data_IF_182322365341
#
_entry.id   IF_182322365341
#
_cell.length_a   1.000
_cell.length_b   1.000
_cell.length_c   1.000
_cell.angle_alpha   90.00
_cell.angle_beta   90.00
_cell.angle_gamma   90.00
#
_symmetry.space_group_name_H-M   'P 1'
#
loop_
_entity.id
_entity.type
_entity.pdbx_description
1 polymer ?
#
# COMPACT_ATOMS: atom_id res chain seq x y z
N UNK A 1 5.86 -13.86 -1.81
CA UNK A 1 5.83 -12.77 -2.39
C UNK A 1 5.99 -11.70 -1.44
N UNK A 2 6.90 -10.23 -1.65
CA UNK A 2 6.75 -8.88 -0.38
C UNK A 2 6.15 -8.16 -0.93
N UNK A 3 5.25 -7.52 -0.67
CA UNK A 3 4.61 -6.25 -0.78
C UNK A 3 5.39 -4.81 -0.21
N UNK A 4 5.20 -4.02 -0.27
CA UNK A 4 5.58 -2.33 -0.02
C UNK A 4 4.12 -2.20 0.20
N UNK A 5 3.75 -2.10 1.35
CA UNK A 5 2.22 -1.41 1.85
C UNK A 5 1.98 -0.29 1.62
N UNK A 6 3.57 1.09 1.74
CA UNK A 6 3.15 2.36 1.69
C UNK A 6 3.23 2.99 0.40
N UNK A 7 4.28 2.31 -0.28
CA UNK A 7 4.34 2.59 -1.70
C UNK A 7 2.87 2.52 -2.75
N UNK A 8 1.95 0.84 -2.59
CA UNK A 8 1.27 0.71 -3.09
C UNK A 8 0.14 1.41 -2.82
N UNK A 9 -0.06 1.10 -1.29
CA UNK A 9 -1.50 2.59 -0.98
C UNK A 9 -1.18 3.50 -1.36
N UNK A 10 -0.40 4.45 -1.67
CA UNK A 10 -0.29 6.01 -1.56
C UNK A 10 -0.36 5.82 -3.64
N UNK A 11 0.10 4.79 -3.97
CA UNK A 11 0.05 4.53 -5.64
C UNK A 11 -1.64 4.66 -6.03
N UNK A 12 -2.62 3.71 -5.24
CA UNK A 12 -3.80 3.27 -5.38
C UNK A 12 -4.47 4.54 -4.67
N UNK A 13 -4.26 5.29 -4.15
CA UNK A 13 -4.94 6.85 -3.21
C UNK A 13 -4.45 7.54 -4.78
N UNK A 14 -3.75 7.68 -5.15
CA UNK A 14 -3.51 8.78 -6.45
C UNK A 14 -3.97 8.51 -7.99
N UNK A 15 -4.12 7.06 -8.20
CA UNK A 15 -4.29 6.71 -9.69
C UNK A 15 -5.65 6.39 -9.69
N UNK A 16 -6.79 6.67 -8.33
CA UNK A 16 -8.25 5.98 -8.60
C UNK A 16 -9.18 7.16 -8.59
N UNK A 17 -10.03 7.62 -8.98
CA UNK A 17 -10.79 8.64 -9.22
C UNK A 17 -11.22 8.64 -7.70
N UNK A 18 -11.68 9.98 -7.52
CA UNK A 18 -12.37 9.72 -5.63
C UNK A 18 -13.73 8.87 -5.81
N UNK A 19 -13.60 7.69 -4.75
CA UNK A 19 -14.48 7.03 -4.45
C UNK A 19 -15.08 7.24 -3.13
N UNK A 20 -16.01 7.18 -2.55
CA UNK A 20 -16.31 7.29 -1.17
C UNK A 20 -17.39 6.64 -1.01
N UNK A 21 -17.61 6.17 0.40
CA UNK A 21 -18.52 5.31 1.14
C UNK A 21 -19.90 6.25 1.01
N UNK A 22 -21.16 5.71 1.39
CA UNK A 22 -22.01 6.66 1.60
C UNK A 22 -22.21 7.30 2.72
N UNK A 23 -21.50 7.30 3.38
CA UNK A 23 -21.18 8.16 4.78
C UNK A 23 -20.12 9.45 4.16
N UNK A 24 -20.01 9.47 3.25
CA UNK A 24 -18.54 10.07 2.41
C UNK A 24 -16.83 10.22 2.78
N UNK A 25 -17.00 8.93 3.43
CA UNK A 25 -15.54 8.14 3.28
C UNK A 25 -14.66 8.29 2.63
N UNK A 26 -13.07 8.73 2.00
CA UNK A 26 -12.34 7.93 1.17
C UNK A 26 -12.34 6.13 1.07
N UNK A 27 -12.65 5.92 -0.12
CA UNK A 27 -12.42 4.57 -0.36
C UNK A 27 -11.51 3.87 -1.25
N UNK A 28 -11.16 4.90 -2.15
CA UNK A 28 -10.00 4.54 -3.72
C UNK A 28 -8.99 3.91 -3.19
N UNK A 29 -8.32 4.18 -2.38
CA UNK A 29 -7.11 3.65 -2.10
C UNK A 29 -7.12 2.08 -1.42
N UNK A 30 -8.34 1.95 -0.85
CA UNK A 30 -8.83 0.30 -0.18
C UNK A 30 -9.25 -0.31 -1.37
N UNK A 31 -9.75 0.31 -2.49
CA UNK A 31 -10.17 -0.49 -3.56
C UNK A 31 -9.11 -0.42 -4.35
N UNK A 32 -8.64 0.07 -4.69
CA UNK A 32 -7.22 0.04 -5.28
C UNK A 32 -6.20 -0.94 -5.18
N UNK A 33 -5.63 -1.11 -3.74
CA UNK A 33 -4.94 -1.81 -3.26
C UNK A 33 -5.42 -3.35 -2.79
N UNK A 34 -6.97 -3.80 -2.91
CA UNK A 34 -7.70 -5.35 -3.02
C UNK A 34 -7.28 -5.27 -4.09
N UNK A 35 -7.86 -5.02 -5.13
CA UNK A 35 -7.74 -4.97 -6.80
C UNK A 35 -6.38 -5.49 -7.37
N UNK A 36 -5.47 -4.81 -6.58
CA UNK A 36 -3.67 -4.98 -7.34
C UNK A 36 -3.45 -6.53 -6.70
N UNK A 37 -3.70 -6.61 -5.08
CA UNK A 37 -3.63 -7.92 -4.49
C UNK A 37 -4.10 -9.24 -4.96
N UNK A 38 -5.46 -9.02 -5.26
CA UNK A 38 -6.04 -10.50 -6.08
C UNK A 38 -5.44 -10.52 -7.26
N UNK A 39 -5.54 -9.66 -7.93
CA UNK A 39 -5.01 -9.68 -9.55
C UNK A 39 -3.25 -10.26 -9.43
N UNK A 40 -2.76 -10.01 -8.21
CA UNK A 40 -1.65 -10.52 -8.20
C UNK A 40 -1.53 -11.87 -7.80
N UNK A 41 -2.15 -12.49 -6.85
CA UNK A 41 -2.68 -13.53 -6.43
C UNK A 41 -2.86 -14.00 -7.65
N UNK A 42 -3.83 -14.05 -8.30
CA UNK A 42 -4.68 -15.03 -9.40
C UNK A 42 -2.84 -15.17 -10.77
N UNK A 43 -2.52 -14.19 -10.92
CA UNK A 43 -1.58 -13.68 -11.62
C UNK A 43 -0.03 -14.94 -11.69
N UNK A 44 0.14 -14.80 -10.20
CA UNK A 44 1.62 -15.08 -9.51
C UNK A 44 1.06 -16.45 -8.97
N UNK A 45 0.23 -16.75 -8.21
CA UNK A 45 -0.33 -18.38 -7.56
C UNK A 45 1.19 -18.54 -6.31
N UNK A 46 1.24 -17.07 -5.57
CA UNK A 46 2.32 -17.13 -4.64
C UNK A 46 1.87 -18.08 -3.36
N UNK A 47 2.67 -19.29 -2.59
CA UNK A 47 2.05 -19.73 -1.86
C UNK A 47 2.20 -18.93 -0.51
N UNK A 48 3.04 -17.90 -0.55
CA UNK A 48 2.97 -16.92 0.70
C UNK A 48 3.08 -15.44 0.53
N UNK A 49 2.43 -14.79 1.40
CA UNK A 49 2.54 -12.96 0.80
C UNK A 49 3.15 -12.59 2.19
N UNK A 50 3.46 -11.41 2.45
CA UNK A 50 4.27 -10.55 3.33
C UNK A 50 3.96 -9.16 2.96
N UNK A 51 3.95 -8.71 3.87
CA UNK A 51 3.66 -7.18 3.21
C UNK A 51 4.96 -6.09 4.34
N UNK A 52 5.57 -5.50 3.96
CA UNK A 52 6.32 -4.60 4.89
C UNK A 52 5.44 -3.32 4.99
N UNK A 53 5.22 -2.58 6.24
CA UNK A 53 5.13 -1.31 6.58
C UNK A 53 6.33 -0.30 7.08
N UNK A 54 6.49 0.42 6.78
CA UNK A 54 7.42 1.48 7.19
C UNK A 54 7.18 2.08 8.40
N UNK A 55 8.07 1.56 9.43
CA UNK A 55 8.27 2.19 10.42
C UNK A 55 7.97 4.07 10.65
N UNK A 56 7.05 4.50 11.72
CA UNK A 56 6.79 5.80 12.06
C UNK A 56 8.58 6.21 12.81
N UNK A 57 9.10 5.56 13.13
CA UNK A 57 10.11 6.16 13.89
C UNK A 57 11.22 6.28 13.16
N UNK A 58 12.38 6.92 13.52
CA UNK A 58 13.85 7.53 12.26
C UNK A 58 14.53 6.21 12.49
N UNK A 59 15.04 5.74 11.59
CA UNK A 59 15.86 4.21 11.10
C UNK A 59 17.35 5.08 11.34
N UNK A 60 18.13 4.79 11.71
CA UNK A 60 19.48 4.55 11.77
C UNK A 60 20.08 5.19 10.46
N UNK A 61 19.80 5.81 9.40
CA UNK A 61 20.03 6.45 8.25
C UNK A 61 19.46 7.63 8.76
N UNK A 62 18.59 8.33 9.29
CA UNK A 62 17.96 9.69 9.85
C UNK A 62 19.12 9.78 10.31
N UNK A 63 19.45 8.89 11.57
CA UNK A 63 20.72 9.73 12.89
C UNK A 63 22.09 9.94 12.18
N UNK A 64 22.38 8.86 10.89
CA UNK A 64 23.76 9.26 10.33
C UNK A 64 24.20 10.24 9.29
N UNK A 65 22.69 10.61 8.91
CA UNK A 65 22.47 11.16 7.66
C UNK A 65 21.54 13.30 8.32
N UNK A 66 21.67 13.09 9.51
CA UNK A 66 20.68 14.44 10.22
C UNK A 66 21.89 15.51 9.59
N UNK A 67 21.58 16.93 8.98
CA UNK A 67 22.22 18.32 8.63
C UNK A 67 21.61 18.91 9.76
#
# INVERSE_FOLDING_TARGET
MLLDAHAILHRAFHALPDFSSPSGEPTGALYGVVAMLLKIIEEFKPDYIAACFDLPEPTYRHDAFAD
#
